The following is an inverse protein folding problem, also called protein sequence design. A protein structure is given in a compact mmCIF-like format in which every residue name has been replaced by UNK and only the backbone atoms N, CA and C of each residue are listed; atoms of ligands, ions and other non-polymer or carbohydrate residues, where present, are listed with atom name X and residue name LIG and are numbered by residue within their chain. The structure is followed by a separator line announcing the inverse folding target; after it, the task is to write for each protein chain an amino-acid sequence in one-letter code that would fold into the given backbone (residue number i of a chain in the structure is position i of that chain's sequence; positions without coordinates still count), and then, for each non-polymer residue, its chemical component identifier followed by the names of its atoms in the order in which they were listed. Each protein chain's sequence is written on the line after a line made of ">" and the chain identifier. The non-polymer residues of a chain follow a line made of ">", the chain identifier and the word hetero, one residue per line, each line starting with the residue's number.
data_IF_488602898280
#
_entry.id   IF_488602898280
#
_cell.length_a   1.000
_cell.length_b   1.000
_cell.length_c   1.000
_cell.angle_alpha   90.00
_cell.angle_beta   90.00
_cell.angle_gamma   90.00
#
_symmetry.space_group_name_H-M   'P 1'
#
loop_
_entity.id
_entity.type
_entity.pdbx_description
1 polymer ?
#
# COMPACT_ATOMS: atom_id res chain seq x y z
N UNK A 1 -13.07 -0.52 -6.50
CA UNK A 1 -12.13 -2.06 -7.12
C UNK A 1 -10.61 -2.11 -6.33
N UNK A 2 -10.35 -1.04 -5.86
CA UNK A 2 -9.31 -0.95 -4.84
C UNK A 2 -9.20 -1.59 -3.33
N UNK A 3 -10.52 -1.07 -3.07
CA UNK A 3 -11.03 -1.56 -1.44
C UNK A 3 -11.07 -2.92 -1.85
N UNK A 4 -11.77 -3.65 -2.53
CA UNK A 4 -11.87 -5.10 -2.58
C UNK A 4 -11.07 -5.70 -2.75
N UNK A 5 -9.97 -5.28 -3.13
CA UNK A 5 -8.82 -6.18 -3.10
C UNK A 5 -8.12 -5.57 -2.25
N UNK A 6 -8.06 -5.17 -1.20
CA UNK A 6 -7.46 -4.55 -0.27
C UNK A 6 -8.17 -5.03 1.19
N UNK A 7 -9.42 -5.60 0.66
CA UNK A 7 -10.02 -6.10 1.77
C UNK A 7 -9.78 -7.14 1.16
N UNK A 8 -9.92 -8.11 0.28
CA UNK A 8 -9.75 -9.95 -0.28
C UNK A 8 -8.02 -10.15 -0.20
N UNK A 9 -7.26 -9.18 0.17
CA UNK A 9 -6.08 -9.80 0.87
C UNK A 9 -6.23 -10.02 2.07
N UNK A 10 -6.78 -8.74 2.85
CA UNK A 10 -6.42 -9.14 4.46
C UNK A 10 -7.13 -10.42 4.61
N UNK A 11 -8.96 -10.44 4.28
CA UNK A 11 -9.10 -11.73 4.71
C UNK A 11 -8.81 -13.06 4.24
N UNK A 12 -7.74 -13.38 3.33
CA UNK A 12 -6.63 -14.16 2.83
C UNK A 12 -5.51 -14.44 3.46
N UNK A 13 -5.13 -13.65 3.86
CA UNK A 13 -3.16 -13.02 3.96
C UNK A 13 -2.92 -14.26 4.89
N UNK A 14 -3.77 -14.27 6.35
CA UNK A 14 -3.57 -15.56 7.37
C UNK A 14 -3.09 -16.80 6.49
N UNK A 15 -3.92 -16.95 5.88
CA UNK A 15 -4.21 -18.29 5.26
C UNK A 15 -3.71 -19.25 4.24
N UNK A 16 -3.41 -18.14 3.20
CA UNK A 16 -2.81 -18.50 2.11
C UNK A 16 -1.26 -17.29 1.15
N UNK A 17 -0.89 -17.59 0.42
CA UNK A 17 0.15 -17.12 -0.12
C UNK A 17 0.06 -16.04 -1.28
N UNK A 18 -0.28 -14.81 -0.86
CA UNK A 18 -0.84 -13.93 -1.88
C UNK A 18 0.38 -13.54 -3.11
N UNK A 19 -0.11 -13.45 -4.29
CA UNK A 19 0.67 -13.14 -5.06
C UNK A 19 -0.16 -11.62 -5.91
N UNK A 20 0.78 -10.49 -5.97
CA UNK A 20 0.43 -9.12 -6.13
C UNK A 20 0.94 -9.07 -7.32
N UNK A 21 0.82 -9.08 -8.97
CA UNK A 21 1.38 -8.89 -9.66
C UNK A 21 0.60 -7.60 -10.89
N UNK A 22 1.74 -6.90 -11.99
CA UNK A 22 1.00 -6.15 -13.08
C UNK A 22 2.42 -5.77 -13.80
N UNK A 23 2.02 -6.06 -14.67
CA UNK A 23 2.98 -5.70 -16.44
C UNK A 23 4.48 -5.65 -16.08
N UNK A 24 4.85 -4.60 -15.22
CA UNK A 24 6.25 -4.39 -14.80
C UNK A 24 6.75 -4.28 -13.38
N UNK A 25 5.45 -4.87 -12.55
CA UNK A 25 6.08 -4.95 -10.75
C UNK A 25 6.17 -3.68 -10.41
N UNK A 26 6.21 -2.47 -10.91
CA UNK A 26 6.80 -1.75 -10.02
C UNK A 26 5.47 -0.21 -9.67
N UNK A 27 4.21 -0.50 -10.17
CA UNK A 27 3.87 0.77 -10.05
C UNK A 27 2.48 0.39 -9.57
N UNK A 28 1.16 -0.55 -10.23
CA UNK A 28 -0.29 -1.02 -10.09
C UNK A 28 -0.18 -2.01 -8.62
N UNK A 29 0.51 -2.77 -8.73
CA UNK A 29 0.60 -4.45 -7.69
C UNK A 29 1.43 -3.43 -6.31
N UNK A 30 2.44 -2.68 -6.34
CA UNK A 30 3.37 -2.39 -5.21
C UNK A 30 2.25 -1.37 -4.61
N UNK A 31 1.61 -0.33 -5.49
CA UNK A 31 0.49 0.47 -5.39
C UNK A 31 -0.40 -0.36 -4.10
N UNK A 32 -1.13 -1.02 -4.65
CA UNK A 32 -2.40 -1.98 -3.96
C UNK A 32 -1.81 -2.37 -2.59
N UNK A 33 -0.29 -2.71 -2.90
CA UNK A 33 0.55 -3.46 -1.36
C UNK A 33 0.53 -2.45 -0.50
N UNK A 34 1.22 -0.99 -0.44
CA UNK A 34 1.67 -0.10 0.22
C UNK A 34 0.16 0.28 0.76
N UNK A 35 -1.10 0.42 0.06
CA UNK A 35 -2.59 1.11 0.71
C UNK A 35 -3.07 -0.49 1.87
N UNK A 36 -2.36 -1.25 1.10
CA UNK A 36 -2.77 -2.26 1.80
C UNK A 36 -1.88 -2.15 3.62
N UNK A 37 -0.84 -2.33 3.34
CA UNK A 37 0.25 -1.97 4.83
C UNK A 37 -0.27 -0.56 5.35
N UNK A 38 -0.38 0.45 4.98
CA UNK A 38 -1.38 1.08 5.43
C UNK A 38 -2.43 1.08 6.15
N UNK A 39 -3.43 0.36 5.76
CA UNK A 39 -4.34 0.57 6.36
C UNK A 39 -4.31 -0.65 7.30
N UNK A 40 -4.05 -1.74 7.25
CA UNK A 40 -4.56 -3.11 8.33
C UNK A 40 -2.95 -3.23 9.08
N UNK A 41 -1.61 -2.78 8.43
CA UNK A 41 -0.64 -2.57 9.51
C UNK A 41 -0.20 -1.35 10.11
N UNK A 42 1.02 -1.13 11.26
CA UNK A 42 1.51 -0.16 11.23
C UNK A 42 2.75 -0.44 11.09
N UNK A 43 3.47 -1.16 10.30
CA UNK A 43 4.71 -1.64 9.35
C UNK A 43 5.14 0.04 8.78
N UNK A 44 4.44 0.81 8.42
CA UNK A 44 4.89 1.59 7.74
C UNK A 44 5.48 3.24 8.44
N UNK A 45 4.68 3.46 9.78
CA UNK A 45 4.55 4.68 10.42
C UNK A 45 3.76 5.38 9.78
N UNK A 46 2.60 5.90 10.20
CA UNK A 46 1.63 6.28 9.56
C UNK A 46 1.21 7.99 9.61
N UNK A 47 2.25 8.32 10.14
CA UNK A 47 2.42 10.11 10.86
C UNK A 47 2.76 11.15 9.08
N UNK A 48 3.75 10.26 8.75
CA UNK A 48 3.83 10.94 7.50
C UNK A 48 4.01 10.35 5.93
N UNK A 49 3.91 10.78 5.14
CA UNK A 49 3.33 10.29 3.72
C UNK A 49 5.08 10.28 3.00
N UNK A 50 5.78 10.82 3.16
CA UNK A 50 7.25 10.74 2.73
C UNK A 50 7.96 9.51 3.52
N UNK A 51 8.06 9.64 4.94
CA UNK A 51 8.68 8.52 5.70
C UNK A 51 7.87 7.60 5.72
N UNK A 52 6.63 6.74 5.10
CA UNK A 52 5.86 5.65 4.85
C UNK A 52 6.25 5.54 3.66
N UNK A 53 6.68 6.03 2.52
CA UNK A 53 6.73 5.88 1.05
C UNK A 53 8.56 5.60 1.50
N UNK A 54 9.25 6.06 2.12
CA UNK A 54 10.21 5.41 1.84
C UNK A 54 11.27 4.39 2.60
N UNK A 55 10.41 4.38 3.35
CA UNK A 55 9.86 2.87 4.43
C UNK A 55 9.69 1.61 3.44
N UNK A 56 8.17 2.07 2.63
CA UNK A 56 8.06 0.83 1.65
C UNK A 56 9.28 0.55 0.48
N UNK A 57 9.85 1.66 0.13
CA UNK A 57 10.73 1.61 -0.81
C UNK A 57 12.28 0.58 -0.20
N UNK A 58 12.18 0.57 1.04
CA UNK A 58 13.15 -0.25 1.79
C UNK A 58 12.88 -1.95 2.19
N UNK A 59 11.63 -2.03 1.85
CA UNK A 59 10.79 -3.59 1.80
C UNK A 59 10.69 -3.63 0.23
N UNK A 60 10.01 -2.81 -0.44
CA UNK A 60 10.23 -2.95 -2.03
C UNK A 60 10.78 -2.00 -2.96
N UNK A 61 12.16 -1.93 -3.38
CA UNK A 61 12.87 -1.29 -3.41
C UNK A 61 12.44 -1.18 -5.42
N UNK A 62 11.73 -2.27 -6.01
CA UNK A 62 11.75 -1.25 -7.56
C UNK A 62 10.35 -0.89 -7.27
N UNK A 63 9.74 0.20 -6.42
CA UNK A 63 8.88 1.08 -6.21
C UNK A 63 9.13 2.19 -6.94
N UNK A 64 8.53 2.39 -8.31
CA UNK A 64 8.33 3.51 -9.04
C UNK A 64 6.97 3.28 -9.80
N UNK A 65 6.18 4.21 -8.94
CA UNK A 65 4.89 4.97 -9.20
C UNK A 65 4.54 5.12 -10.84
N UNK A 66 3.83 5.05 -11.35
CA UNK A 66 3.43 6.39 -12.55
C UNK A 66 2.53 7.44 -11.90
N UNK A 67 2.52 8.66 -12.94
CA UNK A 67 1.67 9.83 -12.33
C UNK A 67 0.70 9.26 -11.68
N UNK A 68 -0.35 8.51 -12.24
CA UNK A 68 -1.59 8.27 -12.14
C UNK A 68 -1.72 7.40 -10.48
N UNK A 69 -1.19 6.74 -10.33
CA UNK A 69 -1.03 5.73 -8.98
C UNK A 69 -0.15 6.46 -7.69
N UNK A 70 0.40 7.52 -7.99
CA UNK A 70 1.07 7.98 -7.35
C UNK A 70 0.40 9.29 -7.01
N UNK A 71 -0.48 9.46 -7.65
CA UNK A 71 -1.45 10.80 -7.54
C UNK A 71 -2.88 10.22 -6.56
N UNK A 72 -3.46 8.84 -7.23
CA UNK A 72 -4.09 8.26 -6.95
C UNK A 72 -4.03 8.16 -4.87
N UNK A 73 -2.53 7.80 -4.54
CA UNK A 73 -2.24 7.01 -3.07
C UNK A 73 -2.05 8.37 -2.50
N UNK A 74 -1.53 9.00 -2.76
CA UNK A 74 -1.40 10.92 -2.49
C UNK A 74 -3.12 11.32 -2.40
N UNK A 75 -4.35 11.35 -2.92
CA UNK A 75 -5.27 11.80 -2.83
C UNK A 75 -5.94 11.24 -1.98
N UNK A 76 -5.75 10.09 -1.61
CA UNK A 76 -6.62 9.00 -0.91
C UNK A 76 -5.55 8.68 0.14
N UNK A 77 -4.93 9.38 0.83
CA UNK A 77 -3.69 8.98 1.73
C UNK A 77 -4.02 8.69 3.36
N UNK A 78 -5.05 9.67 3.67
CA UNK A 78 -6.22 9.81 4.86
C UNK A 78 -7.15 8.83 4.85
N UNK A 79 -7.33 8.10 3.50
CA UNK A 79 -8.22 7.01 3.59
C UNK A 79 -8.02 5.78 4.03
N UNK A 80 -6.69 5.83 4.04
CA UNK A 80 -6.22 4.20 3.73
C UNK A 80 -5.01 4.79 4.76
N UNK A 81 -4.39 5.84 5.81
CA UNK A 81 -3.95 5.82 6.53
C UNK A 81 -4.87 5.46 7.67
N UNK A 82 -4.15 4.36 9.31
CA UNK A 82 -5.32 4.47 10.57
C UNK A 82 -5.36 5.48 11.03
N UNK A 83 -6.23 6.26 11.66
CA UNK A 83 -6.43 7.31 12.39
C UNK A 83 -5.31 6.63 13.60
N UNK A 84 -4.66 7.57 13.93
CA UNK A 84 -3.93 7.71 15.23
C UNK A 84 -4.51 7.52 16.39
N UNK A 85 -4.48 6.41 16.82
CA UNK A 85 -5.17 6.50 18.41
C UNK A 85 -4.43 7.00 18.92
N UNK A 86 -4.53 7.65 20.35
CA UNK A 86 -3.72 8.65 21.32
C UNK A 86 -3.35 7.18 22.26
#
# INVERSE_FOLDING_TARGET
>A
MIDVAIDTIHKNISHTKILLHCNQGQSRSPGIALLYLLRHTDLLGQSDMAAAIATFRMIYPPYAPARGMAEYIRINWHRYTKAVSP
#
